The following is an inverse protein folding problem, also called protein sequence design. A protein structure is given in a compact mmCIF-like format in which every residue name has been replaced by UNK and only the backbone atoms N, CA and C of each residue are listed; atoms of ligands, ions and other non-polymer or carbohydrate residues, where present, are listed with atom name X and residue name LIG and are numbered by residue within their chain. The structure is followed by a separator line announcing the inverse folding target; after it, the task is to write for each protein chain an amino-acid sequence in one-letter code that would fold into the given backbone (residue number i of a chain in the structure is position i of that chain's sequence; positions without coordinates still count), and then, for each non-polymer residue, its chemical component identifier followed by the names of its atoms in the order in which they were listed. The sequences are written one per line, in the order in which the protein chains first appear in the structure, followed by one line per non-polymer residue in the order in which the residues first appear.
data_IF_953643450277
#
_entry.id   IF_953643450277
#
_cell.length_a   1.000
_cell.length_b   1.000
_cell.length_c   1.000
_cell.angle_alpha   90.00
_cell.angle_beta   90.00
_cell.angle_gamma   90.00
#
_symmetry.space_group_name_H-M   'P 1'
#
loop_
_entity.id
_entity.type
_entity.pdbx_description
1 polymer ?
#
# COMPACT_ATOMS: atom_id res chain seq x y z
N UNK A 1 10.38 -25.06 10.26
CA UNK A 1 10.44 -23.71 9.31
C UNK A 1 9.38 -23.87 8.89
N UNK A 2 8.89 -22.94 9.10
CA UNK A 2 7.41 -22.06 9.48
C UNK A 2 7.37 -21.71 7.72
N UNK A 3 6.38 -21.61 6.71
CA UNK A 3 6.54 -21.10 5.67
C UNK A 3 6.82 -19.91 5.61
N UNK A 4 6.38 -19.09 6.42
CA UNK A 4 6.60 -17.30 6.07
C UNK A 4 8.34 -17.11 6.45
N UNK A 5 8.90 -18.08 7.07
CA UNK A 5 10.55 -18.07 7.20
C UNK A 5 11.25 -18.45 5.89
N UNK A 6 10.35 -18.70 4.93
CA UNK A 6 10.67 -19.19 3.50
C UNK A 6 10.80 -17.20 2.62
N UNK A 7 9.91 -16.49 3.48
CA UNK A 7 10.05 -15.56 2.53
C UNK A 7 10.62 -13.95 3.48
N UNK A 8 10.85 -14.82 4.65
CA UNK A 8 12.37 -13.50 5.53
C UNK A 8 12.74 -12.77 4.70
N UNK A 9 13.91 -13.25 3.95
CA UNK A 9 14.65 -12.07 3.08
C UNK A 9 13.88 -11.29 2.15
N UNK A 10 13.09 -12.30 0.81
CA UNK A 10 12.46 -11.38 0.47
C UNK A 10 11.64 -10.40 0.85
N UNK A 11 10.95 -10.74 1.88
CA UNK A 11 9.91 -9.24 2.28
C UNK A 11 10.96 -8.22 3.54
N UNK A 12 12.15 -8.64 3.65
CA UNK A 12 12.81 -7.38 4.41
C UNK A 12 13.29 -6.99 3.40
N UNK A 13 13.96 -7.84 2.65
CA UNK A 13 14.64 -6.64 1.32
C UNK A 13 13.41 -6.00 0.47
N UNK A 14 12.16 -5.73 0.51
CA UNK A 14 11.43 -5.08 -0.04
C UNK A 14 10.84 -4.10 0.59
N UNK A 15 10.75 -4.51 2.04
CA UNK A 15 10.86 -3.41 3.09
C UNK A 15 11.65 -2.34 3.04
N UNK A 16 12.81 -2.77 3.43
CA UNK A 16 14.27 -2.21 3.40
C UNK A 16 13.79 -1.10 1.93
N UNK A 17 13.54 -1.51 0.83
CA UNK A 17 13.47 -0.75 -0.23
C UNK A 17 12.37 0.11 -0.56
N UNK A 18 11.01 -0.36 -0.22
CA UNK A 18 10.42 0.76 -0.05
C UNK A 18 10.46 2.03 1.29
N UNK A 19 11.49 1.88 2.10
CA UNK A 19 11.75 3.16 3.23
C UNK A 19 12.61 3.72 2.05
N UNK A 20 13.45 3.23 1.67
CA UNK A 20 15.13 3.59 1.28
C UNK A 20 14.73 4.24 -0.07
N UNK A 21 14.31 3.80 -1.09
CA UNK A 21 14.34 4.26 -2.42
C UNK A 21 13.96 6.32 -2.88
N UNK A 22 13.66 6.35 -1.76
CA UNK A 22 13.08 7.79 -1.56
C UNK A 22 14.12 8.85 -1.42
N UNK A 23 14.97 8.23 -0.53
CA UNK A 23 16.58 8.81 -0.27
C UNK A 23 17.91 8.65 -1.28
N UNK A 24 17.95 7.09 -1.74
CA UNK A 24 18.77 6.44 -2.82
C UNK A 24 17.87 5.92 -3.93
N UNK A 25 17.93 6.38 -4.79
CA UNK A 25 17.12 5.80 -5.86
C UNK A 25 18.63 4.01 -6.52
N UNK A 26 18.05 3.02 -6.71
CA UNK A 26 18.97 2.12 -7.62
C UNK A 26 18.38 1.68 -8.41
N UNK A 27 19.23 0.66 -9.43
CA UNK A 27 18.38 0.51 -11.00
C UNK A 27 17.87 -0.78 -10.98
N UNK A 28 17.44 -0.54 -12.11
CA UNK A 28 16.16 -1.48 -12.04
C UNK A 28 16.34 -3.03 -12.48
N UNK A 29 17.07 -2.86 -12.76
CA UNK A 29 18.57 -4.59 -12.94
C UNK A 29 18.72 -5.05 -12.19
N UNK A 30 19.78 -4.02 -11.20
CA UNK A 30 19.40 -4.43 -9.53
C UNK A 30 18.33 -4.85 -8.70
N UNK A 31 17.05 -4.56 -8.83
CA UNK A 31 16.57 -4.10 -7.84
C UNK A 31 15.44 -5.88 -8.51
N UNK A 32 15.47 -6.13 -10.03
CA UNK A 32 15.03 -7.04 -10.45
C UNK A 32 16.18 -8.44 -10.52
N UNK A 33 17.37 -8.06 -9.98
CA UNK A 33 18.23 -9.33 -10.26
C UNK A 33 18.37 -9.92 -8.62
N UNK A 34 18.06 -8.89 -7.83
CA UNK A 34 18.00 -9.19 -6.34
C UNK A 34 16.81 -9.77 -6.18
N UNK A 35 15.36 -9.18 -6.27
CA UNK A 35 14.03 -10.05 -6.51
C UNK A 35 14.27 -11.28 -7.12
N UNK A 36 14.80 -11.51 -8.32
CA UNK A 36 14.90 -13.06 -8.91
C UNK A 36 15.34 -13.87 -7.99
N UNK A 37 16.92 -13.47 -7.47
CA UNK A 37 17.37 -14.65 -6.49
C UNK A 37 16.95 -14.55 -5.45
N UNK A 38 16.23 -13.71 -4.58
CA UNK A 38 15.51 -13.93 -3.42
C UNK A 38 14.36 -15.02 -3.61
N UNK A 39 13.56 -14.80 -4.82
CA UNK A 39 12.48 -16.17 -5.08
C UNK A 39 13.01 -17.33 -5.49
N UNK A 40 14.34 -17.37 -6.07
CA UNK A 40 14.75 -19.01 -5.80
C UNK A 40 15.59 -19.12 -5.13
N UNK A 41 16.09 -18.29 -3.66
CA UNK A 41 16.07 -18.75 -2.60
C UNK A 41 15.00 -19.27 -1.45
N UNK A 42 14.27 -18.28 -1.84
CA UNK A 42 12.79 -18.60 -1.22
C UNK A 42 12.31 -20.07 -1.53
N UNK A 43 12.11 -20.42 -3.04
CA UNK A 43 12.12 -21.76 -3.29
C UNK A 43 12.71 -23.01 -2.49
N UNK A 44 14.40 -22.55 -2.32
CA UNK A 44 15.58 -23.15 -2.02
C UNK A 44 15.27 -23.67 -0.47
N UNK A 45 14.70 -23.15 0.07
CA UNK A 45 14.38 -23.02 1.33
C UNK A 45 13.60 -23.92 1.60
N UNK A 46 12.06 -23.72 0.28
CA UNK A 46 11.03 -24.66 0.91
C UNK A 46 11.17 -25.45 0.53
N UNK A 47 12.09 -26.34 -0.35
CA UNK A 47 12.16 -27.65 -0.73
C UNK A 47 12.72 -28.50 0.71
N UNK A 48 12.94 -28.12 1.61
CA UNK A 48 13.74 -28.59 2.49
C UNK A 48 12.15 -28.71 3.63
N UNK A 49 11.14 -28.21 3.58
CA UNK A 49 9.87 -28.14 4.02
C UNK A 49 9.33 -29.48 3.78
N UNK A 50 8.22 -30.14 4.71
CA UNK A 50 7.32 -30.60 4.73
C UNK A 50 6.00 -30.48 4.02
N UNK A 51 5.81 -29.33 3.81
CA UNK A 51 4.94 -28.24 3.24
C UNK A 51 4.15 -29.07 2.53
N UNK A 52 2.66 -28.74 1.88
CA UNK A 52 2.36 -29.11 0.38
C UNK A 52 2.71 -27.73 -0.63
N UNK A 53 3.22 -28.30 -2.01
CA UNK A 53 3.71 -27.31 -2.99
C UNK A 53 2.59 -26.44 -3.24
N UNK A 54 0.90 -26.51 -2.82
CA UNK A 54 -0.03 -25.68 -3.04
C UNK A 54 0.17 -24.33 -1.99
N UNK A 55 0.31 -24.96 -0.74
CA UNK A 55 0.35 -23.92 0.19
C UNK A 55 1.75 -22.66 0.00
N UNK A 56 2.35 -23.39 -0.81
CA UNK A 56 3.63 -22.73 -0.85
C UNK A 56 3.39 -21.67 -2.19
N UNK A 57 2.56 -22.08 -3.01
CA UNK A 57 2.31 -21.53 -4.17
C UNK A 57 0.86 -20.10 -4.02
N UNK A 58 0.24 -20.44 -2.89
CA UNK A 58 -0.95 -19.75 -2.25
C UNK A 58 -0.28 -18.55 -1.73
N UNK A 59 0.76 -18.93 -0.89
CA UNK A 59 1.81 -18.05 0.07
C UNK A 59 2.10 -16.97 -1.10
N UNK A 60 3.04 -17.67 -2.05
CA UNK A 60 4.22 -16.79 -2.98
C UNK A 60 3.25 -16.25 -3.46
N UNK A 61 1.91 -16.33 -3.99
CA UNK A 61 1.23 -15.01 -4.02
C UNK A 61 0.45 -14.12 -3.51
N UNK A 62 0.59 -14.05 -2.46
CA UNK A 62 0.08 -12.77 -1.41
C UNK A 62 1.62 -12.23 -1.78
N UNK A 63 2.37 -12.73 -1.18
CA UNK A 63 3.87 -11.73 -1.29
C UNK A 63 4.34 -11.34 -2.83
N UNK A 64 4.32 -11.95 -3.17
CA UNK A 64 4.32 -11.25 -4.65
C UNK A 64 3.05 -10.47 -5.37
N UNK A 65 1.57 -10.01 -4.95
CA UNK A 65 1.06 -9.00 -4.92
C UNK A 65 1.35 -7.78 -4.06
N UNK A 66 1.76 -8.30 -2.94
CA UNK A 66 2.28 -7.00 -2.29
C UNK A 66 3.26 -6.49 -2.32
N UNK A 67 4.67 -7.19 -2.99
CA UNK A 67 5.31 -6.53 -3.43
C UNK A 67 5.23 -5.33 -4.93
N UNK A 68 4.59 -6.32 -5.63
CA UNK A 68 3.90 -5.59 -6.76
C UNK A 68 3.08 -3.73 -6.38
N UNK A 69 2.59 -4.25 -5.11
CA UNK A 69 1.98 -3.03 -4.57
C UNK A 69 2.96 -1.96 -3.74
N UNK A 70 3.79 -2.64 -3.44
CA UNK A 70 4.90 -1.67 -2.84
C UNK A 70 6.18 -0.67 -3.50
N UNK A 71 6.19 -1.51 -4.82
CA UNK A 71 7.26 -1.09 -5.49
C UNK A 71 6.39 0.10 -6.11
N UNK A 72 4.88 0.27 -6.79
CA UNK A 72 3.96 0.91 -8.00
C UNK A 72 3.72 1.84 -6.74
N UNK A 73 3.52 1.81 -5.91
CA UNK A 73 2.88 2.84 -4.73
C UNK A 73 4.49 3.57 -4.01
N UNK A 74 5.57 3.27 -4.27
CA UNK A 74 6.86 3.85 -4.37
C UNK A 74 7.23 5.55 -4.91
N UNK A 75 8.36 5.99 -4.56
CA UNK A 75 8.75 7.02 -5.25
C UNK A 75 9.64 6.48 -6.58
N UNK A 76 10.13 5.34 -6.28
CA UNK A 76 11.14 5.08 -7.16
C UNK A 76 10.88 5.44 -8.62
N UNK A 77 11.67 5.78 -9.58
CA UNK A 77 11.80 6.68 -10.75
C UNK A 77 11.75 5.34 -11.93
N UNK A 78 11.90 4.34 -11.55
CA UNK A 78 12.00 2.95 -12.53
C UNK A 78 11.17 2.28 -12.70
N UNK A 79 9.90 2.58 -11.08
CA UNK A 79 8.95 1.76 -11.28
C UNK A 79 7.73 2.00 -12.39
N UNK A 80 8.21 2.69 -13.39
CA UNK A 80 7.11 2.31 -15.15
C UNK A 80 8.00 0.93 -15.27
N UNK A 81 9.03 0.75 -15.13
CA UNK A 81 9.89 -0.90 -16.27
C UNK A 81 9.50 -1.66 -15.11
N UNK A 82 8.82 -1.87 -14.49
CA UNK A 82 8.39 -2.58 -13.11
C UNK A 82 6.94 -3.38 -13.18
N UNK A 83 6.14 -1.90 -13.55
CA UNK A 83 4.53 -1.62 -14.07
C UNK A 83 4.97 -2.97 -15.33
N UNK A 84 5.74 -2.88 -16.22
CA UNK A 84 5.73 -3.92 -17.24
C UNK A 84 5.57 -5.31 -17.31
N UNK A 85 6.37 -5.42 -15.97
CA UNK A 85 7.32 -6.66 -15.29
C UNK A 85 6.92 -7.29 -14.01
N UNK A 86 5.41 -6.85 -13.44
CA UNK A 86 5.10 -7.66 -12.55
C UNK A 86 5.32 -8.51 -12.31
N UNK A 87 5.75 -9.45 -11.17
CA UNK A 87 6.04 -10.46 -10.42
C UNK A 87 4.45 -11.15 -10.56
N UNK A 88 3.34 -10.20 -10.78
CA UNK A 88 2.03 -11.24 -10.45
C UNK A 88 1.52 -11.39 -11.93
N UNK A 89 2.16 -10.48 -13.28
CA UNK A 89 2.26 -10.73 -14.59
C UNK A 89 3.41 -12.37 -15.00
N UNK A 90 4.29 -12.17 -14.62
CA UNK A 90 5.24 -13.29 -14.96
C UNK A 90 5.16 -14.59 -14.30
N UNK A 91 4.52 -14.35 -13.08
CA UNK A 91 4.76 -15.75 -12.54
C UNK A 91 2.85 -16.06 -12.21
N UNK A 92 1.76 -15.47 -12.65
CA UNK A 92 0.46 -15.63 -12.63
C UNK A 92 -0.18 -15.71 -13.55
N UNK A 93 -0.19 -14.52 -14.72
CA UNK A 93 -0.30 -14.10 -16.03
C UNK A 93 -1.87 -13.30 -15.30
N UNK A 94 -1.60 -12.50 -14.49
CA UNK A 94 -2.87 -11.85 -13.84
C UNK A 94 -2.33 -10.27 -13.73
N UNK A 95 -3.46 -9.72 -14.07
CA UNK A 95 -2.99 -7.97 -13.61
C UNK A 95 -4.15 -7.51 -11.94
N UNK A 96 -4.55 -8.44 -11.61
CA UNK A 96 -5.73 -8.43 -10.65
C UNK A 96 -5.42 -8.86 -9.42
N UNK A 97 -4.15 -8.62 -9.02
CA UNK A 97 -3.73 -9.59 -7.72
C UNK A 97 -4.31 -9.13 -6.69
N UNK A 98 -4.57 -7.41 -6.41
CA UNK A 98 -5.41 -7.13 -5.32
C UNK A 98 -6.60 -7.40 -5.24
N UNK A 99 -7.52 -7.67 -6.21
CA UNK A 99 -8.92 -8.20 -5.59
C UNK A 99 -8.40 -10.31 -5.48
N UNK A 100 -7.99 -10.46 -6.11
CA UNK A 100 -7.58 -12.48 -6.26
C UNK A 100 -6.72 -12.46 -4.79
N UNK A 101 -6.04 -11.07 -4.16
CA UNK A 101 -5.44 -11.48 -2.94
C UNK A 101 -6.81 -11.77 -1.85
N UNK A 102 -7.47 -10.97 -1.65
CA UNK A 102 -8.56 -11.46 -0.83
C UNK A 102 -9.52 -12.56 -1.35
N UNK A 103 -9.80 -13.09 -2.45
CA UNK A 103 -10.18 -14.12 -2.72
C UNK A 103 -9.90 -15.26 -2.48
N UNK A 104 -8.58 -15.39 -2.39
CA UNK A 104 -7.50 -16.51 -2.26
C UNK A 104 -7.82 -16.93 -0.60
N UNK A 105 -7.03 -15.76 0.17
CA UNK A 105 -7.57 -15.78 1.59
C UNK A 105 -9.19 -16.13 2.09
N UNK A 106 -9.58 -15.78 1.06
CA UNK A 106 -11.29 -16.11 1.93
C UNK A 106 -11.26 -17.37 1.28
N UNK A 107 -10.79 -18.22 0.55
CA UNK A 107 -10.88 -19.69 0.12
C UNK A 107 -9.52 -20.52 1.15
N UNK A 108 -8.83 -20.12 1.73
CA UNK A 108 -8.35 -20.70 2.77
C UNK A 108 -8.91 -21.28 3.69
N UNK A 109 -8.68 -22.98 3.89
CA UNK A 109 -9.10 -24.20 4.89
C UNK A 109 -8.58 -23.51 6.20
N UNK A 110 -9.40 -24.03 7.22
CA UNK A 110 -8.88 -23.86 8.80
C UNK A 110 -7.88 -24.38 8.99
N UNK A 111 -7.17 -25.20 8.30
CA UNK A 111 -5.87 -25.93 8.40
C UNK A 111 -4.89 -25.46 7.86
N UNK A 112 -5.07 -24.87 6.70
CA UNK A 112 -4.13 -24.00 6.12
C UNK A 112 -3.57 -22.35 7.09
N UNK A 113 -2.60 -22.65 8.15
CA UNK A 113 -2.34 -21.89 9.04
C UNK A 113 -1.16 -20.77 8.62
N UNK A 114 -0.25 -21.65 8.24
CA UNK A 114 1.06 -21.07 7.65
C UNK A 114 0.94 -20.08 6.41
N UNK A 115 -0.10 -20.58 5.54
CA UNK A 115 -0.81 -19.81 4.56
C UNK A 115 -1.25 -18.25 4.95
N UNK A 116 -2.49 -18.65 6.16
CA UNK A 116 -2.63 -17.25 6.43
C UNK A 116 -1.97 -16.62 7.29
N UNK A 117 -1.08 -16.94 7.84
CA UNK A 117 -0.06 -16.28 8.21
C UNK A 117 1.10 -15.23 7.68
N UNK A 118 0.95 -15.66 6.16
CA UNK A 118 1.80 -15.08 5.31
C UNK A 118 0.94 -13.77 4.69
N UNK A 119 -0.48 -13.99 4.60
CA UNK A 119 -1.75 -13.43 3.81
C UNK A 119 -1.17 -11.97 5.27
N UNK A 120 -2.02 -12.69 6.60
CA UNK A 120 -1.60 -11.86 7.60
C UNK A 120 -0.34 -10.79 7.79
N UNK A 121 0.53 -11.41 8.07
CA UNK A 121 1.64 -10.00 7.80
C UNK A 121 2.13 -9.02 6.52
N UNK A 122 1.17 -9.63 5.08
CA UNK A 122 1.13 -8.79 3.77
C UNK A 122 0.41 -7.83 4.54
N UNK A 123 -0.69 -7.96 5.24
CA UNK A 123 -1.73 -6.77 5.24
C UNK A 123 -1.12 -6.07 6.64
N UNK A 124 -0.72 -6.44 7.64
CA UNK A 124 0.52 -5.61 8.72
C UNK A 124 1.17 -4.96 7.90
N UNK A 125 2.15 -5.14 6.62
CA UNK A 125 2.89 -4.31 6.01
C UNK A 125 2.51 -3.60 5.16
N UNK A 126 1.07 -3.41 5.64
CA UNK A 126 0.07 -2.30 4.64
C UNK A 126 0.06 -2.33 3.26
N UNK A 127 -0.36 -3.97 3.08
CA UNK A 127 -1.28 -4.38 1.98
C UNK A 127 -2.78 -3.74 1.90
N UNK A 128 -3.09 -3.06 0.72
CA UNK A 128 -4.20 -2.69 0.64
C UNK A 128 -5.31 -3.07 -0.52
N UNK A 129 -4.63 -3.73 -1.58
CA UNK A 129 -5.29 -4.09 -2.34
C UNK A 129 -6.97 -3.39 -3.08
N UNK A 130 -7.58 -4.38 -3.47
CA UNK A 130 -8.76 -3.63 -3.58
C UNK A 130 -9.80 -2.57 -2.67
N UNK A 131 -9.05 -2.35 -1.50
CA UNK A 131 -9.75 -1.94 -0.20
C UNK A 131 -8.41 -0.26 -0.57
N UNK A 132 -8.36 0.25 -1.40
CA UNK A 132 -7.85 1.74 -1.20
C UNK A 132 -8.28 2.79 -1.34
N UNK A 133 -9.63 2.61 -1.80
CA UNK A 133 -10.51 3.82 -1.16
C UNK A 133 -10.45 4.57 -0.19
N UNK A 134 -10.93 5.97 -0.60
CA UNK A 134 -11.11 6.46 1.20
C UNK A 134 -12.92 5.81 1.51
N UNK A 135 -12.86 5.23 2.68
CA UNK A 135 -13.71 4.97 2.83
C UNK A 135 -13.52 3.12 3.64
N UNK A 136 -12.51 2.95 2.90
CA UNK A 136 -12.74 1.19 3.21
C UNK A 136 -11.16 0.78 4.38
N UNK A 137 -10.64 1.94 4.41
CA UNK A 137 -9.86 1.64 5.64
C UNK A 137 -10.51 1.15 6.98
N UNK A 138 -11.66 1.28 7.11
CA UNK A 138 -12.33 0.26 8.65
C UNK A 138 -12.89 -1.00 7.83
N UNK A 139 -13.25 -1.42 7.27
CA UNK A 139 -13.46 -2.62 6.25
C UNK A 139 -12.06 -3.11 6.11
N UNK A 140 -11.04 -2.80 5.80
CA UNK A 140 -9.44 -3.43 6.03
C UNK A 140 -8.95 -4.07 7.27
N UNK A 141 -9.10 -2.60 7.79
CA UNK A 141 -9.24 -2.92 9.69
C UNK A 141 -9.91 -4.02 10.05
N UNK A 142 -11.28 -4.27 10.31
CA UNK A 142 -11.49 -5.12 10.18
C UNK A 142 -11.42 -6.48 10.00
N UNK A 143 -11.43 -6.62 8.73
CA UNK A 143 -10.56 -8.25 8.48
C UNK A 143 -9.25 -8.44 8.55
N UNK A 144 -8.37 -7.46 8.71
CA UNK A 144 -7.05 -7.68 9.55
C UNK A 144 -7.26 -8.43 10.78
N UNK A 145 -8.28 -8.04 11.59
CA UNK A 145 -8.41 -8.55 12.92
C UNK A 145 -9.45 -9.20 13.56
N UNK A 146 -10.09 -9.76 11.86
CA UNK A 146 -10.56 -11.27 11.88
C UNK A 146 -10.04 -11.88 11.51
N UNK A 147 -8.56 -11.89 10.85
CA UNK A 147 -8.16 -12.86 10.38
C UNK A 147 -6.45 -13.40 11.59
N UNK A 148 -6.12 -12.26 12.02
CA UNK A 148 -5.26 -11.94 12.85
C UNK A 148 -6.03 -13.22 14.23
N UNK A 149 -7.30 -12.93 14.68
CA UNK A 149 -8.07 -14.07 15.75
C UNK A 149 -8.40 -15.48 15.18
N UNK A 150 -8.46 -15.67 13.92
CA UNK A 150 -8.18 -17.09 13.42
C UNK A 150 -6.70 -17.81 13.27
N UNK A 151 -5.49 -16.95 13.62
CA UNK A 151 -4.28 -17.54 13.62
C UNK A 151 -4.27 -17.50 15.25
N UNK A 152 -5.49 -17.80 16.31
CA UNK A 152 -5.43 -17.62 17.74
C UNK A 152 -4.10 -17.07 18.77
N UNK A 153 -4.34 -17.45 19.88
CA UNK A 153 -3.35 -17.08 20.67
C UNK A 153 -2.53 -18.51 20.19
N UNK A 154 -2.72 -19.78 20.68
CA UNK A 154 -2.00 -20.77 19.97
C UNK A 154 -0.25 -20.34 18.86
N UNK A 155 -0.93 -19.50 17.91
CA UNK A 155 0.56 -19.19 16.78
C UNK A 155 1.22 -17.92 17.23
N UNK A 156 0.09 -17.54 19.01
CA UNK A 156 0.89 -16.47 19.42
C UNK A 156 1.70 -16.93 20.73
N UNK A 157 2.57 -17.87 20.00
CA UNK A 157 4.28 -18.48 20.57
C UNK A 157 3.44 -19.55 21.80
N UNK A 158 4.40 -19.92 22.61
CA UNK A 158 4.30 -21.42 22.96
C UNK A 158 4.10 -20.36 24.80
N UNK A 159 3.07 -20.25 25.62
CA UNK A 159 2.91 -19.54 26.51
C UNK A 159 4.00 -19.73 27.76
N UNK A 160 5.57 -19.62 27.17
CA UNK A 160 5.95 -19.66 28.15
C UNK A 160 7.23 -19.05 27.24
N UNK A 161 7.25 -18.36 27.84
CA UNK A 161 8.47 -17.02 27.96
C UNK A 161 8.11 -15.95 26.44
N UNK A 162 8.01 -14.61 26.62
CA UNK A 162 8.00 -13.91 25.98
C UNK A 162 9.24 -13.20 25.12
N UNK A 163 8.89 -14.11 24.21
CA UNK A 163 9.93 -13.50 23.39
C UNK A 163 9.00 -12.84 22.23
N UNK A 164 9.31 -11.64 22.13
CA UNK A 164 8.82 -10.61 21.45
C UNK A 164 9.13 -11.10 19.62
N UNK A 165 8.45 -11.19 18.91
CA UNK A 165 8.46 -12.09 17.68
C UNK A 165 9.96 -11.26 16.63
N UNK A 166 10.30 -10.13 17.12
CA UNK A 166 11.53 -9.50 16.85
C UNK A 166 12.18 -8.92 17.88
N UNK A 167 12.46 -9.19 18.77
CA UNK A 167 13.07 -8.61 20.29
C UNK A 167 14.14 -7.18 19.66
N UNK A 168 15.17 -7.15 18.38
CA UNK A 168 15.92 -6.40 18.04
C UNK A 168 15.28 -5.09 17.42
N UNK A 169 13.89 -5.29 16.91
CA UNK A 169 13.26 -4.36 15.99
C UNK A 169 12.43 -3.45 16.77
N UNK A 170 12.23 -3.85 18.38
CA UNK A 170 11.49 -2.99 19.33
C UNK A 170 13.05 -2.19 20.20
N UNK A 171 14.01 -2.44 19.53
CA UNK A 171 15.27 -1.55 20.27
C UNK A 171 14.90 -0.29 19.62
N UNK A 172 14.09 0.59 20.55
CA UNK A 172 14.11 2.08 19.96
C UNK A 172 15.07 2.95 20.22
N UNK A 173 15.77 2.97 19.35
CA UNK A 173 16.99 4.40 19.23
C UNK A 173 16.13 5.71 19.44
N UNK A 174 16.26 6.32 20.44
CA UNK A 174 15.39 7.56 20.87
C UNK A 174 15.46 8.33 19.53
N UNK A 175 13.72 9.32 19.75
CA UNK A 175 13.91 10.21 19.06
C UNK A 175 13.67 9.99 17.59
N UNK A 176 12.52 9.91 17.09
CA UNK A 176 12.37 10.39 15.49
C UNK A 176 10.96 10.24 15.66
N UNK A 177 9.67 10.95 15.53
CA UNK A 177 8.31 11.07 15.48
C UNK A 177 7.52 10.50 14.80
N UNK A 178 6.55 9.72 15.22
CA UNK A 178 5.21 9.05 14.78
C UNK A 178 4.78 9.03 12.96
N UNK A 179 5.70 8.66 12.15
CA UNK A 179 5.33 8.64 10.90
C UNK A 179 5.24 7.79 10.62
N UNK A 180 4.07 6.81 10.80
CA UNK A 180 3.64 5.65 10.70
C UNK A 180 3.19 5.66 9.19
N UNK A 181 3.20 4.87 8.25
CA UNK A 181 3.29 4.68 6.58
C UNK A 181 2.14 5.29 6.30
N UNK A 182 2.15 6.98 6.01
CA UNK A 182 0.25 7.13 5.94
C UNK A 182 0.73 7.17 4.35
N UNK A 183 0.56 6.51 3.53
CA UNK A 183 0.13 6.39 2.30
C UNK A 183 -1.32 7.11 1.82
N UNK A 184 -0.99 8.32 1.73
CA UNK A 184 -2.02 9.06 0.47
C UNK A 184 -1.35 10.45 0.20
N UNK A 185 -0.45 10.00 -0.54
CA UNK A 185 -0.37 11.56 -1.83
C UNK A 185 -1.35 11.62 -2.77
N UNK A 186 -2.30 12.59 -2.24
CA UNK A 186 -3.56 12.85 -2.48
C UNK A 186 -2.67 13.60 -3.57
N UNK A 187 -2.63 13.65 -4.71
CA UNK A 187 -1.92 14.30 -6.11
C UNK A 187 -3.23 15.90 -5.87
N UNK A 188 -2.21 16.76 -5.24
CA UNK A 188 -3.02 18.41 -4.88
C UNK A 188 -2.79 18.84 -6.34
N UNK A 189 -3.58 18.59 -7.05
CA UNK A 189 -3.41 19.67 -8.11
C UNK A 189 -5.36 19.45 -8.56
N UNK A 190 -6.13 19.10 -7.74
CA UNK A 190 -7.62 19.25 -7.96
C UNK A 190 -8.23 19.86 -6.76
N UNK A 191 -7.51 20.97 -5.99
CA UNK A 191 -8.12 22.28 -5.31
C UNK A 191 -8.21 23.78 -6.18
N UNK A 192 -7.38 23.68 -7.05
CA UNK A 192 -7.37 25.28 -7.78
C UNK A 192 -8.00 25.37 -8.50
N UNK A 193 -8.88 24.24 -9.08
CA UNK A 193 -9.78 24.17 -10.33
C UNK A 193 -11.22 24.64 -9.26
N UNK A 194 -11.78 24.41 -8.12
CA UNK A 194 -12.49 24.59 -7.24
C UNK A 194 -13.12 25.88 -6.95
N UNK A 195 -12.02 26.78 -6.49
CA UNK A 195 -12.18 28.00 -6.35
C UNK A 195 -11.64 29.08 -7.10
N UNK A 196 -11.81 29.25 -8.29
CA UNK A 196 -11.73 30.21 -9.58
C UNK A 196 -13.07 30.14 -9.56
N UNK A 197 -13.88 29.67 -9.84
CA UNK A 197 -15.73 29.82 -9.91
C UNK A 197 -16.15 30.63 -8.90
N UNK A 198 -16.32 30.63 -8.05
CA UNK A 198 -16.78 31.77 -7.06
C UNK A 198 -16.10 32.86 -7.12
N UNK A 199 -14.35 33.27 -7.23
CA UNK A 199 -13.95 34.60 -7.43
C UNK A 199 -14.01 35.26 -8.73
N UNK A 200 -14.40 34.44 -9.95
CA UNK A 200 -15.20 34.96 -11.46
C UNK A 200 -16.25 35.42 -11.09
N UNK A 201 -17.21 34.36 -10.37
CA UNK A 201 -18.89 35.29 -10.14
C UNK A 201 -18.58 36.58 -9.34
N UNK A 202 -17.90 37.13 -8.22
CA UNK A 202 -17.95 37.63 -7.43
C UNK A 202 -17.26 39.00 -7.97
N UNK A 203 -16.34 38.50 -9.29
CA UNK A 203 -15.88 39.94 -10.06
C UNK A 203 -16.75 40.49 -11.01
N UNK A 204 -17.24 39.20 -11.37
CA UNK A 204 -18.47 40.01 -12.38
C UNK A 204 -19.33 40.77 -12.07
N UNK A 205 -20.18 39.99 -10.89
CA UNK A 205 -20.82 40.83 -9.61
C UNK A 205 -20.83 42.45 -9.59
N UNK A 206 -19.52 42.11 -9.35
CA UNK A 206 -18.84 43.92 -8.52
C UNK A 206 -18.75 44.71 -9.53
N UNK A 207 -18.66 44.58 -11.04
CA UNK A 207 -18.35 45.06 -12.38
C UNK A 207 -20.08 45.30 -12.63
N UNK A 208 -20.63 44.35 -12.57
CA UNK A 208 -22.31 45.01 -13.17
C UNK A 208 -22.44 45.75 -11.97
N UNK A 209 -22.37 45.41 -10.77
CA UNK A 209 -22.90 46.72 -9.72
C UNK A 209 -22.80 48.21 -10.37
N UNK A 210 -21.28 48.21 -10.14
CA UNK A 210 -20.36 49.48 -10.90
C UNK A 210 -20.63 50.00 -12.04
N UNK A 211 -21.64 49.27 -13.22
CA UNK A 211 -21.81 49.91 -14.15
C UNK A 211 -22.95 50.36 -13.90
N UNK A 212 -24.08 49.87 -13.44
CA UNK A 212 -25.48 49.98 -12.74
C UNK A 212 -25.25 51.04 -11.76
N UNK A 213 -24.48 51.45 -10.55
CA UNK A 213 -24.03 52.52 -10.35
C UNK A 213 -23.64 53.92 -10.61
N UNK A 214 -22.85 54.32 -11.52
CA UNK A 214 -22.13 54.76 -12.92
C UNK A 214 -23.49 54.87 -13.40
N UNK A 215 -23.90 54.08 -14.35
CA UNK A 215 -24.55 54.64 -15.05
C UNK A 215 -26.37 55.45 -14.56
N UNK A 216 -26.68 55.13 -12.92
CA UNK A 216 -27.79 55.73 -12.71
C UNK A 216 -27.42 57.19 -12.11
N UNK A 217 -26.38 57.17 -11.31
CA UNK A 217 -25.70 58.20 -11.16
C UNK A 217 -25.48 59.41 -12.24
N UNK A 218 -25.06 59.32 -13.43
CA UNK A 218 -24.87 60.06 -14.89
C UNK A 218 -26.52 60.66 -15.04
N UNK A 219 -27.84 59.38 -14.78
CA UNK A 219 -29.31 59.53 -14.88
C UNK A 219 -29.54 60.42 -13.81
N UNK A 220 -29.51 60.20 -12.92
CA UNK A 220 -29.76 61.25 -11.43
C UNK A 220 -28.86 62.96 -11.57
N UNK A 221 -27.55 62.83 -12.48
CA UNK A 221 -27.16 64.09 -12.02
C UNK A 221 -27.55 64.91 -14.07
N UNK A 222 -28.28 64.09 -14.16
CA UNK A 222 -28.70 64.86 -15.34
C UNK A 222 -30.37 65.09 -15.41
N UNK A 223 -31.29 64.57 -14.51
CA UNK A 223 -32.72 65.12 -14.31
C UNK A 223 -32.59 66.12 -13.36
N UNK A 224 -31.91 66.34 -12.40
CA UNK A 224 -31.79 67.30 -11.44
C UNK A 224 -30.89 68.73 -12.09
N UNK A 225 -30.92 69.36 -13.39
CA UNK A 225 -30.90 70.32 -14.12
C UNK A 225 -31.94 70.27 -14.83
#
# INVERSE_FOLDING_TARGET
MSLLDSFVELIAYIAYFGKTVSLRQVSYEQVKTDVAHLVDKAQDSFQQSRLPQDDFDQARFAVFAWIDEVVLSSNWSERGRWQGEQLQRTYYQTTEAGELFFDRLNQLRPQQLEVREVYTLCLALGFSGRYCNPGDEFLLEQLKNSNLKLLGPESAVHPAEQELLFPAAYVREGGAGKNAFKGRRVSSLKWVVGATLPVLLYWGLFFIYRFVLDNVSENFISSVR
#
